data_IF_561236765361
#
_entry.id   IF_561236765361
#
_cell.length_a   1.000
_cell.length_b   1.000
_cell.length_c   1.000
_cell.angle_alpha   90.00
_cell.angle_beta   90.00
_cell.angle_gamma   90.00
#
_symmetry.space_group_name_H-M   'P 1'
#
loop_
_entity.id
_entity.type
_entity.pdbx_description
1 polymer ?
#
# COMPACT_ATOMS: atom_id res chain seq x y z
N UNK A 1 -2.04 -23.03 -6.65
CA UNK A 1 -3.19 -23.74 -6.06
C UNK A 1 -3.73 -22.32 -5.15
N UNK A 2 -4.42 -21.95 -5.68
CA UNK A 2 -5.66 -20.74 -4.30
C UNK A 2 -6.05 -21.82 -3.89
N UNK A 3 -6.19 -21.33 -2.46
CA UNK A 3 -6.71 -22.55 -1.67
C UNK A 3 -8.54 -22.08 -1.34
N UNK A 4 -8.90 -23.04 -1.48
CA UNK A 4 -10.31 -23.75 -1.41
C UNK A 4 -11.02 -22.72 -0.41
N UNK A 5 -10.09 -22.06 0.33
CA UNK A 5 -10.85 -21.42 1.78
C UNK A 5 -11.13 -19.91 1.26
N UNK A 6 -10.34 -18.91 0.03
CA UNK A 6 -10.59 -18.02 -0.30
C UNK A 6 -11.98 -17.72 -1.50
N UNK A 7 -11.97 -19.24 -1.65
CA UNK A 7 -13.34 -19.33 -2.49
C UNK A 7 -14.61 -19.11 -1.73
N UNK A 8 -14.50 -19.55 -0.54
CA UNK A 8 -15.62 -19.91 0.10
C UNK A 8 -15.90 -18.51 1.01
N UNK A 9 -14.67 -17.47 1.42
CA UNK A 9 -15.02 -16.55 2.07
C UNK A 9 -15.69 -15.65 0.88
N UNK A 10 -15.35 -15.19 -0.37
CA UNK A 10 -15.70 -14.78 -1.53
C UNK A 10 -16.99 -15.17 -1.87
N UNK A 11 -17.37 -16.34 -1.55
CA UNK A 11 -18.63 -16.84 -1.86
C UNK A 11 -19.54 -16.56 -1.10
N UNK A 12 -19.01 -16.63 0.50
CA UNK A 12 -20.42 -16.24 1.11
C UNK A 12 -20.72 -14.44 1.61
N UNK A 13 -19.87 -13.53 1.17
CA UNK A 13 -19.98 -12.43 0.77
C UNK A 13 -20.85 -12.17 0.00
N UNK A 14 -20.43 -12.99 -1.28
CA UNK A 14 -21.09 -12.55 -2.76
C UNK A 14 -22.09 -13.62 -2.25
N UNK A 15 -22.26 -14.07 -1.36
CA UNK A 15 -24.50 -14.97 -1.18
C UNK A 15 -24.67 -13.76 -0.41
N UNK A 16 -24.29 -13.79 0.57
CA UNK A 16 -25.02 -12.37 1.46
C UNK A 16 -25.30 -11.33 0.80
N UNK A 17 -24.23 -10.23 -0.63
CA UNK A 17 -24.19 -9.73 -1.72
C UNK A 17 -25.77 -10.20 -2.02
N UNK A 18 -25.84 -11.56 -2.85
CA UNK A 18 -26.83 -12.03 -3.40
C UNK A 18 -28.19 -12.29 -3.15
N UNK A 19 -28.48 -12.60 -1.58
CA UNK A 19 -29.63 -12.65 -0.44
C UNK A 19 -30.19 -11.16 -1.14
N UNK A 20 -29.07 -9.96 -0.33
CA UNK A 20 -29.73 -8.66 -0.43
C UNK A 20 -30.15 -8.19 -1.63
N UNK A 21 -29.93 -8.50 -2.88
CA UNK A 21 -30.20 -8.33 -4.27
C UNK A 21 -31.74 -8.65 -4.61
N UNK A 22 -32.10 -9.89 -3.87
CA UNK A 22 -33.14 -10.74 -3.80
C UNK A 22 -34.48 -9.93 -3.18
N UNK A 23 -33.66 -9.19 -1.96
CA UNK A 23 -34.85 -8.81 -1.20
C UNK A 23 -35.19 -7.20 -1.42
N UNK A 24 -34.90 -6.38 -2.50
CA UNK A 24 -35.13 -5.60 -3.32
C UNK A 24 -36.10 -5.11 -4.56
N UNK A 25 -37.05 -6.09 -4.60
CA UNK A 25 -37.83 -6.44 -5.77
C UNK A 25 -39.25 -6.31 -4.75
N UNK A 26 -40.44 -5.74 -4.71
CA UNK A 26 -41.53 -6.03 -3.83
C UNK A 26 -42.47 -6.76 -5.25
N UNK A 27 -43.25 -6.93 -4.52
CA UNK A 27 -44.94 -7.86 -4.77
C UNK A 27 -44.07 -9.46 -5.61
N UNK A 28 -45.01 -10.64 -4.91
CA UNK A 28 -46.13 -11.26 -5.80
C UNK A 28 -44.82 -12.71 -6.13
N UNK A 29 -44.73 -13.80 -5.28
CA UNK A 29 -44.55 -15.18 -5.37
C UNK A 29 -45.95 -15.53 -4.85
N UNK A 30 -46.42 -15.72 -6.18
CA UNK A 30 -47.80 -16.62 -6.34
C UNK A 30 -47.60 -18.44 -5.78
N UNK A 31 -48.68 -18.83 -4.66
CA UNK A 31 -48.64 -20.29 -4.43
C UNK A 31 -48.70 -20.39 -5.65
N UNK A 32 -48.12 -21.73 -5.82
CA UNK A 32 -48.70 -22.84 -6.44
C UNK A 32 -48.11 -24.69 -5.49
N UNK A 33 -50.07 -24.59 -5.04
CA UNK A 33 -49.82 -26.23 -4.28
C UNK A 33 -50.36 -27.37 -5.44
N UNK A 34 -50.37 -28.40 -5.53
CA UNK A 34 -50.43 -29.47 -5.97
C UNK A 34 -51.33 -29.46 -7.50
N UNK A 35 -50.56 -29.83 -8.61
CA UNK A 35 -51.60 -30.18 -9.92
C UNK A 35 -50.67 -30.78 -10.78
N UNK A 36 -50.69 -31.72 -11.27
CA UNK A 36 -49.95 -32.34 -12.53
C UNK A 36 -50.30 -31.52 -13.87
N UNK A 37 -49.92 -31.95 -14.61
CA UNK A 37 -50.16 -31.43 -16.09
C UNK A 37 -48.46 -31.27 -16.70
N UNK A 38 -48.53 -31.54 -18.45
CA UNK A 38 -47.79 -31.73 -19.24
C UNK A 38 -47.90 -30.42 -20.22
N UNK A 39 -46.40 -30.45 -21.17
CA UNK A 39 -46.17 -29.78 -22.17
C UNK A 39 -45.89 -28.44 -22.08
N UNK A 40 -45.22 -27.31 -23.05
CA UNK A 40 -44.17 -27.97 -24.08
C UNK A 40 -43.68 -26.45 -24.40
N UNK A 41 -42.21 -26.60 -24.12
CA UNK A 41 -41.32 -25.06 -25.20
C UNK A 41 -41.73 -24.25 -25.11
N UNK A 42 -40.70 -23.33 -24.95
CA UNK A 42 -40.57 -21.53 -24.86
C UNK A 42 -39.70 -21.25 -23.94
N UNK A 43 -38.41 -20.85 -24.75
CA UNK A 43 -37.62 -19.78 -23.63
C UNK A 43 -36.94 -20.06 -22.33
N UNK A 44 -36.12 -20.74 -22.57
CA UNK A 44 -35.27 -21.22 -21.19
C UNK A 44 -34.67 -19.59 -20.62
N UNK A 45 -35.42 -18.99 -19.76
CA UNK A 45 -34.78 -18.62 -18.36
C UNK A 45 -35.02 -19.05 -17.70
N UNK A 46 -32.90 -19.81 -17.54
CA UNK A 46 -32.64 -20.64 -16.53
C UNK A 46 -33.01 -19.97 -15.21
N UNK A 47 -34.13 -20.35 -14.57
CA UNK A 47 -34.32 -19.98 -13.01
C UNK A 47 -33.24 -21.14 -12.04
N UNK A 48 -32.54 -19.73 -12.19
CA UNK A 48 -31.04 -20.71 -11.24
C UNK A 48 -31.08 -20.86 -9.81
N UNK A 49 -31.59 -22.07 -9.81
CA UNK A 49 -32.11 -22.91 -8.41
C UNK A 49 -30.71 -22.83 -7.46
N UNK A 50 -29.82 -22.00 -7.21
CA UNK A 50 -28.64 -21.82 -6.77
C UNK A 50 -29.13 -22.58 -5.30
N UNK A 51 -28.71 -24.08 -5.37
CA UNK A 51 -28.78 -24.87 -3.95
C UNK A 51 -27.25 -24.25 -3.13
N UNK A 52 -27.76 -23.85 -2.04
CA UNK A 52 -27.11 -23.50 -1.08
C UNK A 52 -26.27 -24.56 -0.33
N UNK A 53 -25.27 -25.10 -0.65
CA UNK A 53 -24.96 -26.07 0.48
C UNK A 53 -24.43 -25.07 1.84
N UNK A 54 -25.38 -24.52 2.47
CA UNK A 54 -24.83 -23.90 3.90
C UNK A 54 -24.98 -25.17 4.63
N UNK A 55 -23.98 -25.59 5.22
CA UNK A 55 -23.21 -26.44 6.14
C UNK A 55 -23.62 -25.82 7.48
N UNK A 56 -24.40 -24.79 7.74
CA UNK A 56 -24.66 -24.33 9.00
C UNK A 56 -25.86 -24.64 9.77
N UNK A 57 -25.82 -24.99 11.06
CA UNK A 57 -27.29 -25.22 11.59
C UNK A 57 -27.91 -24.14 11.67
N UNK A 58 -29.33 -24.62 11.55
CA UNK A 58 -30.25 -22.67 12.40
C UNK A 58 -29.34 -22.20 13.44
N UNK A 59 -29.47 -23.20 14.56
CA UNK A 59 -28.85 -22.70 15.77
C UNK A 59 -27.93 -21.77 15.65
N UNK A 60 -26.50 -22.34 14.96
CA UNK A 60 -25.43 -21.54 14.89
C UNK A 60 -25.43 -20.22 13.92
N UNK A 61 -26.24 -20.31 13.05
CA UNK A 61 -27.20 -18.79 12.25
C UNK A 61 -27.70 -17.75 13.26
N UNK A 62 -28.35 -18.53 14.18
CA UNK A 62 -29.37 -18.05 15.40
C UNK A 62 -28.47 -17.28 16.15
N UNK A 63 -27.72 -17.91 16.76
CA UNK A 63 -26.48 -17.59 17.44
C UNK A 63 -25.70 -16.55 17.00
N UNK A 64 -24.99 -16.00 15.74
CA UNK A 64 -24.56 -15.43 15.10
C UNK A 64 -25.32 -14.10 15.08
N UNK A 65 -26.60 -14.17 14.49
CA UNK A 65 -27.23 -13.10 14.50
C UNK A 65 -28.18 -12.45 15.86
N UNK A 66 -27.77 -12.98 16.45
CA UNK A 66 -27.67 -12.33 18.64
C UNK A 66 -26.47 -12.02 18.51
N UNK A 67 -25.22 -12.27 18.18
CA UNK A 67 -24.17 -12.12 18.82
C UNK A 67 -24.06 -10.81 18.02
N UNK A 68 -24.47 -10.66 16.67
CA UNK A 68 -23.94 -9.43 15.69
C UNK A 68 -25.14 -8.71 15.92
N UNK A 69 -26.34 -8.61 16.54
CA UNK A 69 -27.45 -8.20 16.97
C UNK A 69 -26.61 -7.28 18.18
N UNK A 70 -26.26 -7.81 19.39
CA UNK A 70 -25.74 -7.29 20.23
C UNK A 70 -24.29 -6.94 20.58
N UNK A 71 -23.24 -6.85 19.49
CA UNK A 71 -22.72 -6.00 19.56
C UNK A 71 -22.58 -4.79 18.33
N UNK A 72 -23.50 -4.83 18.03
CA UNK A 72 -23.92 -3.57 16.63
C UNK A 72 -24.96 -2.78 17.29
N UNK A 73 -25.70 -3.15 18.65
CA UNK A 73 -26.68 -2.80 19.05
C UNK A 73 -26.46 -0.79 20.12
N UNK A 74 -25.58 -0.86 20.69
CA UNK A 74 -24.57 0.78 20.92
C UNK A 74 -24.28 1.49 20.06
N UNK A 75 -24.32 1.26 18.28
CA UNK A 75 -23.98 2.02 17.32
C UNK A 75 -25.73 2.50 16.64
N UNK A 76 -26.56 1.30 17.07
CA UNK A 76 -28.04 1.59 16.77
C UNK A 76 -28.81 2.59 17.89
N UNK A 77 -28.61 2.03 19.18
CA UNK A 77 -28.99 2.97 19.91
C UNK A 77 -28.57 4.48 20.32
N UNK A 78 -26.99 4.60 20.15
CA UNK A 78 -26.68 6.16 19.37
C UNK A 78 -27.21 6.45 18.32
N UNK A 79 -27.41 6.24 17.58
CA UNK A 79 -28.02 6.84 16.34
C UNK A 79 -29.61 7.18 16.36
N UNK A 80 -30.33 6.18 17.26
CA UNK A 80 -31.25 6.63 17.66
C UNK A 80 -31.66 8.15 18.41
N UNK A 81 -30.59 8.30 19.40
CA UNK A 81 -30.44 9.39 20.52
C UNK A 81 -30.32 10.51 19.63
N UNK A 82 -28.80 10.56 18.00
CA UNK A 82 -28.79 11.27 17.22
C UNK A 82 -30.28 11.60 16.31
N UNK A 83 -31.23 10.79 16.57
CA UNK A 83 -32.48 10.78 15.46
C UNK A 83 -32.50 10.95 13.97
N UNK A 84 -31.36 9.49 13.81
CA UNK A 84 -31.49 8.64 12.73
C UNK A 84 -32.50 7.97 12.23
N UNK A 85 -33.16 7.98 11.47
CA UNK A 85 -34.05 7.31 10.99
C UNK A 85 -33.47 5.94 10.67
N UNK A 86 -32.55 6.19 9.72
CA UNK A 86 -31.94 4.70 9.17
C UNK A 86 -31.34 3.67 10.58
N UNK A 87 -31.19 4.16 11.59
CA UNK A 87 -31.11 2.99 12.96
C UNK A 87 -32.45 2.57 13.02
N UNK A 88 -33.34 3.09 13.54
CA UNK A 88 -34.71 2.71 13.16
C UNK A 88 -35.22 1.90 12.13
N UNK A 89 -34.75 2.13 10.99
CA UNK A 89 -35.22 1.47 9.86
C UNK A 89 -34.61 0.23 10.21
N UNK A 90 -33.00 0.09 9.97
CA UNK A 90 -32.11 -1.21 9.94
C UNK A 90 -32.28 -1.93 11.38
N UNK A 91 -32.75 -1.48 12.35
CA UNK A 91 -32.85 -2.59 13.84
C UNK A 91 -33.98 -3.24 13.36
N UNK A 92 -35.22 -2.37 13.38
CA UNK A 92 -36.83 -3.14 12.59
C UNK A 92 -36.55 -3.99 11.64
N UNK A 93 -35.82 -3.92 10.58
CA UNK A 93 -35.52 -4.63 9.58
C UNK A 93 -34.96 -6.42 9.88
N UNK A 94 -33.64 -5.91 10.31
CA UNK A 94 -33.16 -6.97 11.11
C UNK A 94 -34.05 -8.21 12.24
N UNK A 95 -34.63 -7.21 13.33
CA UNK A 95 -35.60 -8.11 14.18
C UNK A 95 -36.66 -8.52 13.68
N UNK A 96 -37.54 -8.16 12.71
CA UNK A 96 -38.23 -8.68 11.71
C UNK A 96 -37.92 -9.73 10.69
N UNK A 97 -36.86 -9.74 10.11
CA UNK A 97 -36.18 -10.96 9.62
C UNK A 97 -35.61 -12.37 10.89
N UNK A 98 -34.73 -11.60 12.50
CA UNK A 98 -34.99 -12.55 12.98
C UNK A 98 -36.03 -13.41 13.36
N UNK A 99 -37.11 -12.67 13.86
CA UNK A 99 -38.57 -13.24 14.36
C UNK A 99 -39.15 -14.30 13.14
N UNK A 100 -39.32 -13.96 11.88
CA UNK A 100 -39.43 -14.43 10.83
C UNK A 100 -38.73 -16.10 10.93
N UNK A 101 -37.16 -16.09 11.18
CA UNK A 101 -36.47 -17.11 11.21
C UNK A 101 -36.94 -18.22 12.10
N UNK A 102 -36.97 -17.82 13.54
CA UNK A 102 -37.30 -18.12 14.74
C UNK A 102 -38.89 -18.74 14.41
N UNK A 103 -39.68 -18.11 14.31
CA UNK A 103 -41.68 -18.25 13.59
C UNK A 103 -41.22 -19.86 12.62
N UNK A 104 -40.38 -19.64 11.68
CA UNK A 104 -39.88 -20.49 10.48
C UNK A 104 -38.91 -21.77 10.53
N UNK A 105 -38.83 -21.89 11.82
CA UNK A 105 -37.54 -22.63 12.13
C UNK A 105 -37.97 -24.51 12.49
N UNK A 106 -39.10 -24.43 12.68
CA UNK A 106 -39.96 -25.83 13.13
C UNK A 106 -40.98 -26.24 12.07
N UNK A 107 -41.10 -25.27 10.85
CA UNK A 107 -41.82 -26.04 9.14
C UNK A 107 -40.93 -25.71 8.54
N UNK A 108 -39.46 -25.08 8.33
CA UNK A 108 -38.75 -24.47 7.34
C UNK A 108 -37.21 -24.54 7.65
N UNK A 109 -36.51 -25.38 8.42
CA UNK A 109 -35.44 -24.96 8.81
C UNK A 109 -34.20 -24.43 7.94
N UNK A 110 -34.16 -24.71 6.44
CA UNK A 110 -32.94 -24.43 5.79
C UNK A 110 -33.27 -23.07 5.72
N UNK A 111 -35.25 -22.42 5.52
CA UNK A 111 -35.40 -20.90 5.12
C UNK A 111 -35.25 -20.21 6.52
N UNK A 112 -35.67 -21.02 7.45
CA UNK A 112 -35.22 -20.03 8.82
C UNK A 112 -33.63 -19.66 8.88
N UNK A 113 -32.67 -20.89 9.08
CA UNK A 113 -31.26 -20.48 8.72
C UNK A 113 -30.61 -19.35 7.77
N UNK A 114 -31.54 -19.23 6.75
CA UNK A 114 -31.11 -18.06 5.77
C UNK A 114 -31.68 -16.45 5.95
N UNK A 115 -32.73 -16.84 6.91
CA UNK A 115 -33.91 -15.61 7.42
C UNK A 115 -32.83 -14.88 8.29
N UNK A 116 -32.27 -15.86 9.26
CA UNK A 116 -30.92 -16.01 10.55
C UNK A 116 -29.76 -14.56 10.27
N UNK A 117 -29.33 -15.91 8.95
CA UNK A 117 -27.82 -14.80 8.32
C UNK A 117 -28.35 -13.67 7.49
N UNK A 118 -29.39 -13.49 7.28
CA UNK A 118 -30.37 -11.84 6.69
C UNK A 118 -30.32 -11.63 7.59
N UNK A 119 -30.95 -11.49 9.03
CA UNK A 119 -30.59 -10.87 9.78
C UNK A 119 -29.55 -10.22 10.53
N UNK A 120 -28.41 -11.03 10.82
CA UNK A 120 -27.05 -10.44 10.89
C UNK A 120 -26.25 -10.29 10.48
N UNK A 121 -26.77 -10.19 8.59
CA UNK A 121 -26.17 -8.87 7.66
C UNK A 121 -26.38 -7.48 7.49
N UNK A 122 -27.89 -7.39 8.30
CA UNK A 122 -28.43 -6.41 8.54
C UNK A 122 -27.87 -5.52 10.11
N UNK A 123 -28.14 -6.32 10.82
CA UNK A 123 -27.27 -5.90 12.06
C UNK A 123 -26.14 -5.30 11.54
N UNK A 124 -25.11 -5.68 10.42
CA UNK A 124 -23.72 -5.76 10.84
C UNK A 124 -23.48 -4.37 9.61
N UNK A 125 -24.53 -3.35 9.15
CA UNK A 125 -24.46 -2.27 8.46
C UNK A 125 -24.58 -1.35 9.94
N UNK A 126 -24.88 -1.46 11.08
CA UNK A 126 -25.17 -0.60 12.34
C UNK A 126 -23.91 0.57 11.55
N UNK A 127 -22.87 0.29 11.87
CA UNK A 127 -21.75 1.30 11.47
C UNK A 127 -22.13 2.63 10.30
N UNK A 128 -23.15 2.17 9.29
CA UNK A 128 -23.72 3.08 8.18
C UNK A 128 -23.98 4.32 9.14
N UNK A 129 -24.92 3.76 10.52
CA UNK A 129 -25.75 5.14 11.05
C UNK A 129 -24.74 6.40 11.62
N UNK A 130 -24.05 6.07 11.68
CA UNK A 130 -22.35 7.48 11.79
C UNK A 130 -22.53 8.54 10.83
N UNK A 131 -22.24 7.85 9.87
CA UNK A 131 -22.61 9.52 8.24
C UNK A 131 -23.51 10.12 8.62
N UNK A 132 -25.10 9.81 8.71
CA UNK A 132 -25.51 10.96 8.91
C UNK A 132 -25.45 11.73 9.90
N UNK A 133 -25.15 11.04 11.02
CA UNK A 133 -24.70 11.97 12.10
C UNK A 133 -23.44 13.25 12.21
N UNK A 134 -22.61 12.40 11.53
CA UNK A 134 -21.35 13.33 10.84
C UNK A 134 -21.92 14.63 9.74
N UNK A 135 -22.42 14.19 8.80
CA UNK A 135 -23.50 15.41 8.11
C UNK A 135 -24.27 16.55 9.01
N UNK A 136 -25.26 15.89 9.74
CA UNK A 136 -25.79 16.42 10.50
C UNK A 136 -25.34 17.42 12.08
N UNK A 137 -24.22 16.81 12.45
CA UNK A 137 -23.27 17.65 12.94
C UNK A 137 -22.59 18.69 12.55
N UNK A 138 -21.48 18.42 11.24
CA UNK A 138 -21.24 19.68 10.54
C UNK A 138 -22.38 20.55 10.42
N UNK A 139 -23.36 20.42 9.68
CA UNK A 139 -24.50 21.39 9.65
C UNK A 139 -24.82 22.28 10.38
N UNK A 140 -25.40 21.51 11.74
CA UNK A 140 -26.01 22.28 12.64
C UNK A 140 -24.90 22.83 13.52
N UNK A 141 -23.29 23.21 13.33
CA UNK A 141 -22.84 23.96 13.95
C UNK A 141 -21.62 24.88 12.77
N UNK A 142 -22.14 24.71 11.98
CA UNK A 142 -22.02 25.90 11.03
C UNK A 142 -22.21 27.41 11.57
N UNK A 143 -20.91 28.54 11.35
CA UNK A 143 -21.61 29.53 12.05
C UNK A 143 -22.52 30.42 10.78
N UNK A 144 -22.50 31.79 11.51
CA UNK A 144 -23.80 32.63 10.98
C UNK A 144 -22.75 32.74 9.05
N UNK A 145 -23.66 32.49 7.73
CA UNK A 145 -23.53 32.45 6.20
C UNK A 145 -22.95 30.92 6.30
N UNK A 146 -23.10 30.21 6.66
CA UNK A 146 -22.58 28.48 7.13
C UNK A 146 -20.88 28.81 6.74
N UNK A 147 -20.34 29.78 7.90
CA UNK A 147 -18.97 29.58 7.74
C UNK A 147 -18.61 29.03 8.83
N UNK A 148 -17.24 27.94 8.54
CA UNK A 148 -16.75 27.04 8.99
C UNK A 148 -16.15 27.77 10.83
N UNK A 149 -16.18 27.04 11.52
CA UNK A 149 -15.89 27.84 12.91
C UNK A 149 -15.32 26.33 13.60
N UNK A 150 -14.23 27.72 14.57
CA UNK A 150 -13.96 26.01 15.17
C UNK A 150 -14.86 25.16 16.11
N UNK A 151 -15.83 25.70 16.82
CA UNK A 151 -17.32 24.53 16.85
C UNK A 151 -17.49 23.99 16.27
N UNK A 152 -17.82 24.00 14.76
CA UNK A 152 -17.72 22.92 13.84
C UNK A 152 -16.90 21.93 14.52
N UNK A 153 -15.57 22.04 14.04
CA UNK A 153 -14.81 21.13 14.31
C UNK A 153 -14.72 20.69 15.91
N UNK A 154 -14.77 21.10 16.88
CA UNK A 154 -14.82 20.42 17.98
C UNK A 154 -16.26 19.75 18.27
N UNK A 155 -17.18 20.64 17.85
CA UNK A 155 -18.40 19.57 17.43
C UNK A 155 -17.84 18.00 17.11
N UNK A 156 -17.43 18.28 15.56
CA UNK A 156 -17.16 16.69 15.08
C UNK A 156 -16.08 15.98 15.84
N UNK A 157 -15.17 16.75 16.66
CA UNK A 157 -14.15 15.65 17.66
C UNK A 157 -15.06 15.07 18.61
N UNK A 158 -16.15 16.01 18.93
CA UNK A 158 -17.03 15.38 19.94
C UNK A 158 -17.52 14.41 19.92
N UNK A 159 -18.06 14.26 18.21
CA UNK A 159 -18.63 12.88 18.06
C UNK A 159 -17.93 11.90 17.73
N UNK A 160 -16.61 11.80 17.57
CA UNK A 160 -15.56 11.14 17.02
C UNK A 160 -15.05 10.11 18.46
N UNK A 161 -15.69 11.16 19.57
CA UNK A 161 -15.00 10.48 20.81
C UNK A 161 -16.15 9.95 20.97
N UNK A 162 -17.02 10.23 21.37
CA UNK A 162 -18.65 9.52 21.40
C UNK A 162 -18.28 7.98 20.94
N UNK A 163 -18.25 7.97 19.23
CA UNK A 163 -18.06 6.82 18.50
C UNK A 163 -16.36 5.63 19.05
N UNK A 164 -15.82 6.32 19.67
CA UNK A 164 -14.62 5.57 20.38
C UNK A 164 -15.01 5.04 21.55
N UNK A 165 -15.88 5.45 22.20
CA UNK A 165 -16.56 4.85 23.89
C UNK A 165 -17.30 3.74 22.79
N UNK A 166 -18.65 3.72 21.77
CA UNK A 166 -19.58 2.87 21.88
C UNK A 166 -18.11 1.71 20.89
N UNK A 167 -16.97 1.99 20.45
CA UNK A 167 -15.86 0.98 20.01
C UNK A 167 -15.84 0.22 21.43
N UNK A 168 -15.16 0.54 22.47
CA UNK A 168 -14.71 0.35 23.57
C UNK A 168 -15.87 -0.51 24.24
N UNK A 169 -17.20 -0.18 24.17
CA UNK A 169 -18.48 -0.91 24.41
C UNK A 169 -18.65 -2.00 23.76
N UNK A 170 -18.51 -2.09 21.83
CA UNK A 170 -18.67 -3.31 21.24
C UNK A 170 -17.64 -3.96 21.51
N UNK A 171 -16.18 -3.96 22.21
CA UNK A 171 -15.42 -4.79 22.57
C UNK A 171 -15.67 -5.27 23.42
N UNK A 172 -15.98 -4.98 24.48
CA UNK A 172 -16.57 -5.40 25.98
C UNK A 172 -17.61 -6.46 25.49
N UNK A 173 -18.61 -6.24 24.83
CA UNK A 173 -20.00 -7.14 24.38
C UNK A 173 -19.03 -8.25 23.67
N UNK A 174 -18.34 -7.98 22.88
CA UNK A 174 -18.07 -9.02 21.95
C UNK A 174 -16.99 -10.05 22.76
N UNK A 175 -16.78 -9.73 23.85
CA UNK A 175 -15.67 -10.20 25.15
C UNK A 175 -16.63 -11.06 25.31
N UNK A 176 -17.83 -10.91 26.01
CA UNK A 176 -18.68 -11.74 26.90
C UNK A 176 -18.76 -12.71 25.87
N UNK A 177 -19.32 -12.85 24.18
CA UNK A 177 -19.51 -14.00 23.42
C UNK A 177 -18.25 -14.58 23.21
N UNK A 178 -16.83 -14.84 23.95
CA UNK A 178 -15.90 -15.41 23.59
C UNK A 178 -14.69 -14.70 22.30
N UNK A 179 -15.21 -13.77 21.40
CA UNK A 179 -14.86 -13.08 20.33
C UNK A 179 -13.61 -12.01 20.70
N UNK A 180 -12.67 -12.32 19.98
CA UNK A 180 -11.12 -11.48 20.23
C UNK A 180 -11.66 -10.21 19.30
N UNK A 181 -11.78 -9.25 19.28
CA UNK A 181 -11.60 -8.12 18.22
C UNK A 181 -9.84 -8.53 17.49
N UNK A 182 -10.07 -8.15 16.00
CA UNK A 182 -8.91 -7.96 15.09
C UNK A 182 -8.03 -6.70 15.78
N UNK A 183 -6.57 -7.18 15.60
CA UNK A 183 -5.78 -6.26 16.07
C UNK A 183 -5.75 -5.00 15.19
N UNK A 184 -6.20 -5.34 14.61
CA UNK A 184 -6.76 -3.78 13.05
C UNK A 184 -7.11 -2.85 13.91
N UNK A 185 -8.38 -3.18 14.87
CA UNK A 185 -9.33 -2.40 15.40
C UNK A 185 -7.98 -1.50 16.43
N UNK A 186 -7.37 -1.76 17.14
CA UNK A 186 -6.47 -0.99 17.73
C UNK A 186 -5.64 -0.02 17.31
N UNK A 187 -5.04 -0.47 16.15
CA UNK A 187 -4.10 0.06 15.14
C UNK A 187 -4.93 1.47 14.85
N UNK A 188 -6.35 1.45 13.99
CA UNK A 188 -7.04 2.26 13.46
C UNK A 188 -7.93 3.11 14.68
N UNK A 189 -7.52 2.68 16.17
CA UNK A 189 -8.43 3.53 17.42
C UNK A 189 -6.43 4.38 17.89
N UNK A 190 -6.03 3.89 17.76
CA UNK A 190 -4.51 5.10 17.65
C UNK A 190 -4.41 6.21 16.59
N UNK A 191 -4.70 5.52 15.27
CA UNK A 191 -4.65 6.64 14.11
C UNK A 191 -5.29 7.18 14.14
N UNK A 192 -6.66 7.02 14.57
CA UNK A 192 -7.81 8.01 14.71
C UNK A 192 -7.18 9.08 16.07
N UNK A 193 -7.13 8.33 17.01
CA UNK A 193 -6.31 9.51 18.20
C UNK A 193 -5.50 10.51 17.74
N UNK A 194 -4.46 9.77 16.86
CA UNK A 194 -3.67 11.04 16.16
C UNK A 194 -3.91 11.60 15.70
N UNK A 195 -4.87 11.89 14.68
CA UNK A 195 -5.42 12.70 13.98
C UNK A 195 -6.61 13.24 14.56
N UNK A 196 -7.24 13.20 15.76
CA UNK A 196 -7.66 14.15 16.68
C UNK A 196 -6.41 15.07 17.07
N UNK A 197 -5.69 14.52 17.47
CA UNK A 197 -4.20 15.57 18.14
C UNK A 197 -3.84 16.41 17.20
N UNK A 198 -3.39 15.94 15.99
CA UNK A 198 -3.64 16.99 15.06
C UNK A 198 -4.32 18.17 14.77
N UNK A 199 -5.53 17.46 14.54
CA UNK A 199 -7.26 18.77 14.40
C UNK A 199 -6.84 19.82 15.20
N UNK A 200 -6.78 18.86 16.76
CA UNK A 200 -6.84 20.66 18.04
C UNK A 200 -5.67 21.03 17.94
N UNK A 201 -4.18 20.76 17.50
CA UNK A 201 -3.46 21.76 17.10
C UNK A 201 -3.35 22.66 16.10
N UNK A 202 -4.15 21.96 14.89
CA UNK A 202 -4.33 22.98 13.65
C UNK A 202 -5.38 23.72 13.88
N UNK A 203 -6.23 23.52 14.99
CA UNK A 203 -7.31 24.48 15.85
C UNK A 203 -6.80 25.78 16.15
N UNK A 204 -5.45 25.38 17.26
CA UNK A 204 -4.82 26.28 17.98
C UNK A 204 -4.04 27.27 17.27
N UNK A 205 -3.56 26.45 15.48
CA UNK A 205 -3.01 27.29 14.77
C UNK A 205 -3.67 28.17 13.85
N UNK A 206 -5.18 28.09 14.22
CA UNK A 206 -6.19 28.56 13.21
C UNK A 206 -6.55 28.50 11.67
N UNK A 207 -5.88 26.74 11.88
CA UNK A 207 -6.14 26.38 10.11
C UNK A 207 -7.62 25.52 10.32
N UNK A 208 -8.59 26.33 10.49
CA UNK A 208 -9.75 25.45 11.02
C UNK A 208 -10.26 24.56 9.63
N UNK A 209 -10.14 25.42 8.16
CA UNK A 209 -10.14 24.21 7.48
C UNK A 209 -9.63 22.69 7.21
N UNK A 210 -7.99 22.86 7.72
CA UNK A 210 -7.56 21.18 7.94
C UNK A 210 -8.17 20.64 8.87
N UNK A 211 -8.18 21.43 9.85
CA UNK A 211 -8.68 21.03 11.34
C UNK A 211 -9.88 20.39 11.29
N UNK A 212 -10.78 20.69 11.06
CA UNK A 212 -11.93 20.00 10.28
C UNK A 212 -11.34 18.33 9.38
N UNK A 213 -10.43 18.38 8.56
CA UNK A 213 -10.46 17.72 7.54
C UNK A 213 -9.76 16.23 8.69
N UNK A 214 -9.26 16.72 9.24
CA UNK A 214 -8.55 15.92 10.55
C UNK A 214 -9.10 15.38 11.20
N UNK A 215 -10.45 15.88 11.59
CA UNK A 215 -11.24 15.88 12.71
C UNK A 215 -12.46 14.42 11.82
N UNK A 216 -12.72 14.96 10.20
CA UNK A 216 -13.28 13.77 9.64
C UNK A 216 -12.83 12.98 9.50
N UNK A 217 -11.55 12.83 9.32
CA UNK A 217 -10.79 11.65 9.13
C UNK A 217 -10.97 10.98 10.00
N UNK A 218 -10.51 11.40 11.55
CA UNK A 218 -10.31 10.18 12.75
C UNK A 218 -11.91 9.92 13.05
N UNK A 219 -12.80 10.45 12.56
CA UNK A 219 -14.16 10.54 12.90
C UNK A 219 -14.38 8.60 12.32
N UNK A 220 -14.42 8.86 10.21
CA UNK A 220 -14.34 7.75 9.60
C UNK A 220 -13.60 6.80 10.31
N UNK A 221 -12.17 6.75 10.70
CA UNK A 221 -11.11 5.56 11.11
C UNK A 221 -11.95 4.52 12.72
N UNK A 222 -12.45 5.74 13.48
CA UNK A 222 -13.67 5.40 14.50
C UNK A 222 -14.35 4.41 13.71
N UNK A 223 -15.41 4.97 12.92
CA UNK A 223 -16.36 3.97 12.21
C UNK A 223 -15.49 2.51 11.36
N UNK A 224 -14.74 2.90 11.38
CA UNK A 224 -13.75 1.56 9.75
C UNK A 224 -13.13 0.82 11.46
N UNK A 225 -13.00 1.11 12.53
CA UNK A 225 -12.62 0.17 13.68
C UNK A 225 -13.93 -0.67 14.00
N UNK A 226 -14.89 0.18 14.34
CA UNK A 226 -16.24 -0.71 14.31
C UNK A 226 -17.34 -1.57 13.50
N UNK A 227 -16.41 -1.62 12.44
CA UNK A 227 -16.88 -2.36 11.51
C UNK A 227 -16.54 -3.34 11.65
N UNK A 228 -14.85 -3.43 11.86
CA UNK A 228 -13.87 -4.21 12.11
C UNK A 228 -14.16 -5.30 13.44
N UNK A 229 -14.67 -4.64 14.81
CA UNK A 229 -15.08 -5.40 15.55
C UNK A 229 -16.38 -5.92 14.97
N UNK A 230 -17.25 -5.90 14.37
CA UNK A 230 -18.45 -6.53 14.08
C UNK A 230 -17.97 -8.07 13.08
N UNK A 231 -17.08 -7.29 11.99
CA UNK A 231 -16.29 -8.78 11.41
C UNK A 231 -15.68 -9.65 11.81
N UNK A 232 -14.93 -9.51 12.89
CA UNK A 232 -14.27 -10.24 14.27
C UNK A 232 -15.39 -11.35 14.70
N UNK A 233 -16.69 -10.94 14.67
CA UNK A 233 -17.90 -11.72 15.66
C UNK A 233 -18.12 -12.64 13.74
N UNK A 234 -18.44 -12.52 12.76
CA UNK A 234 -18.30 -13.01 11.81
C UNK A 234 -17.44 -14.06 11.37
N UNK A 235 -16.19 -13.66 11.63
CA UNK A 235 -14.56 -14.56 11.47
C UNK A 235 -14.52 -15.54 12.40
N UNK A 236 -15.31 -15.53 13.97
CA UNK A 236 -15.01 -16.55 14.72
C UNK A 236 -16.22 -17.21 14.88
N UNK A 237 -17.48 -16.91 14.42
CA UNK A 237 -18.67 -17.51 14.23
C UNK A 237 -19.14 -18.53 13.48
N UNK A 238 -18.77 -18.30 12.66
CA UNK A 238 -18.47 -18.72 11.29
C UNK A 238 -16.96 -19.63 10.96
N UNK A 239 -16.37 -19.64 11.72
CA UNK A 239 -15.24 -20.68 11.58
C UNK A 239 -14.24 -20.95 10.38
N UNK A 240 -14.42 -18.98 10.07
CA UNK A 240 -13.06 -19.33 8.83
C UNK A 240 -12.17 -19.46 8.46
N UNK A 241 -11.58 -20.07 9.45
CA UNK A 241 -10.24 -20.36 9.90
C UNK A 241 -9.74 -19.52 10.89
N UNK A 242 -8.87 -19.66 11.91
CA UNK A 242 -7.77 -18.68 11.85
C UNK A 242 -6.87 -18.61 11.30
N UNK A 243 -6.66 -17.26 10.44
CA UNK A 243 -6.12 -16.85 9.63
C UNK A 243 -4.95 -16.18 11.04
N UNK A 244 -3.95 -17.46 10.43
CA UNK A 244 -2.40 -17.05 10.59
C UNK A 244 -1.80 -15.63 9.45
N UNK A 245 -1.88 -14.35 9.76
CA UNK A 245 -1.81 -13.43 8.85
C UNK A 245 -2.70 -12.97 8.26
N UNK A 246 -4.06 -12.69 8.82
CA UNK A 246 -4.74 -11.81 8.14
C UNK A 246 -4.09 -10.41 8.50
N UNK A 247 -3.86 -10.27 9.14
CA UNK A 247 -2.34 -9.03 10.11
C UNK A 247 -1.74 -8.55 8.91
N UNK A 248 -1.07 -9.81 8.44
CA UNK A 248 0.49 -9.62 7.47
C UNK A 248 0.20 -9.56 6.05
N UNK A 249 -1.10 -10.09 5.69
CA UNK A 249 -1.38 -9.98 4.10
C UNK A 249 -2.68 -9.17 3.81
N UNK A 250 -3.19 -8.85 4.42
CA UNK A 250 -3.97 -7.54 4.53
C UNK A 250 -3.38 -6.47 4.52
N UNK A 251 -2.54 -6.26 5.08
CA UNK A 251 -1.93 -5.02 5.59
C UNK A 251 -0.58 -4.25 4.12
N UNK A 252 -1.30 -5.02 2.86
CA UNK A 252 -0.53 -4.10 2.06
C UNK A 252 -2.05 -3.20 1.40
N UNK A 253 -1.46 -1.81 2.34
CA UNK A 253 -2.38 -0.71 2.15
C UNK A 253 -1.61 -0.65 0.40
N UNK A 254 -2.77 -1.41 -0.40
CA UNK A 254 -3.12 -1.14 -1.96
C UNK A 254 -3.33 0.47 -1.87
N UNK A 255 -2.14 1.24 -1.69
CA UNK A 255 -1.75 2.63 -2.35
C UNK A 255 -2.42 2.48 -3.59
N UNK A 256 -3.73 3.41 -3.95
CA UNK A 256 -4.72 3.59 -5.14
C UNK A 256 -3.60 3.55 -6.45
N UNK A 257 -3.95 3.23 -7.28
CA UNK A 257 -2.82 2.76 -8.28
C UNK A 257 -2.60 4.34 -8.66
N UNK A 258 -3.92 5.46 -8.84
CA UNK A 258 -3.46 6.76 -9.24
C UNK A 258 -2.38 7.59 -7.86
N UNK A 259 -2.18 7.20 -6.77
CA UNK A 259 -1.46 7.78 -5.94
C UNK A 259 -0.21 7.36 -6.48
N UNK A 260 0.25 5.99 -6.59
CA UNK A 260 1.40 5.52 -6.52
C UNK A 260 1.85 5.84 -7.79
N UNK A 261 0.66 6.21 -9.22
CA UNK A 261 1.35 6.82 -10.50
C UNK A 261 1.75 8.91 -9.91
N UNK A 262 0.92 9.25 -9.45
CA UNK A 262 1.31 10.36 -9.03
C UNK A 262 2.99 10.52 -8.32
N UNK A 263 3.25 9.66 -7.43
CA UNK A 263 4.64 9.03 -6.60
C UNK A 263 5.92 9.48 -8.19
N UNK A 264 5.12 8.22 -8.87
CA UNK A 264 6.08 8.02 -9.95
C UNK A 264 6.15 8.96 -10.67
N UNK A 265 5.51 9.68 -11.29
CA UNK A 265 5.57 10.91 -12.36
C UNK A 265 6.55 12.06 -11.62
N UNK A 266 6.67 11.99 -9.94
CA UNK A 266 8.21 13.03 -9.87
C UNK A 266 9.29 12.24 -9.92
N UNK A 267 9.56 11.29 -10.30
CA UNK A 267 10.86 10.54 -10.80
C UNK A 267 11.49 10.68 -11.83
N UNK A 268 12.74 10.88 -11.84
CA UNK A 268 13.09 11.09 -13.05
C UNK A 268 12.69 10.07 -14.54
N UNK A 269 12.99 10.79 -15.65
CA UNK A 269 12.24 10.00 -16.51
C UNK A 269 12.90 8.47 -16.49
N UNK A 270 14.23 8.49 -16.17
CA UNK A 270 14.65 7.15 -16.65
C UNK A 270 14.10 6.10 -15.83
N UNK A 271 14.17 6.29 -14.18
CA UNK A 271 13.31 5.66 -13.48
C UNK A 271 12.11 5.25 -13.61
N UNK A 272 10.83 6.45 -14.03
CA UNK A 272 9.91 6.67 -14.10
C UNK A 272 9.50 5.65 -15.26
N UNK A 273 9.97 5.32 -16.47
CA UNK A 273 9.56 4.35 -17.12
C UNK A 273 9.41 3.19 -17.11
N UNK A 274 10.69 2.44 -16.70
CA UNK A 274 11.11 1.35 -16.01
C UNK A 274 10.08 0.88 -14.70
N UNK A 275 9.67 1.67 -13.43
CA UNK A 275 9.11 1.53 -12.55
C UNK A 275 7.25 1.37 -13.24
N UNK A 276 7.44 2.28 -14.00
CA UNK A 276 5.80 2.55 -14.72
C UNK A 276 5.27 1.04 -15.40
N UNK A 277 6.08 0.28 -16.02
CA UNK A 277 6.07 -0.67 -16.82
C UNK A 277 6.09 -2.01 -15.98
N UNK A 278 6.66 -2.03 -14.77
CA UNK A 278 6.85 -2.78 -13.33
C UNK A 278 5.43 -2.61 -12.80
N UNK A 279 5.10 -1.60 -12.72
CA UNK A 279 3.55 -1.41 -11.79
C UNK A 279 2.45 -1.91 -12.88
N UNK A 280 2.58 -1.51 -14.65
CA UNK A 280 1.75 -1.85 -15.12
C UNK A 280 1.50 -3.42 -15.32
N UNK A 281 2.95 -4.15 -15.02
CA UNK A 281 2.62 -5.72 -15.04
C UNK A 281 2.47 -6.29 -13.98
N UNK A 282 1.93 -5.17 -12.66
CA UNK A 282 1.52 -6.27 -11.16
C UNK A 282 2.87 -6.58 -10.41
N UNK A 283 3.60 -5.81 -10.73
CA UNK A 283 5.14 -6.82 -9.78
C UNK A 283 5.12 -5.45 -8.63
N UNK A 284 4.90 -4.77 -8.73
CA UNK A 284 4.94 -3.42 -7.83
C UNK A 284 3.32 -3.51 -6.81
N UNK A 285 2.99 -3.51 -6.08
CA UNK A 285 1.86 -4.11 -5.09
C UNK A 285 1.72 -2.80 -3.81
N UNK A 286 2.72 -2.14 -3.20
CA UNK A 286 2.56 -1.00 -2.86
C UNK A 286 3.55 0.14 -2.62
N UNK A 287 3.86 0.50 -2.01
CA UNK A 287 4.69 1.71 -1.69
C UNK A 287 6.48 1.02 -1.18
N UNK A 288 6.38 -0.23 -0.21
CA UNK A 288 7.52 -0.77 0.34
C UNK A 288 8.05 -1.11 -0.60
N UNK A 289 7.39 -2.09 -2.22
CA UNK A 289 7.56 -2.90 -3.05
C UNK A 289 8.44 -1.78 -4.21
N UNK A 290 7.34 -0.48 -4.51
CA UNK A 290 8.07 0.70 -4.94
C UNK A 290 9.42 1.16 -4.29
N UNK A 291 9.70 1.39 -3.00
CA UNK A 291 10.67 1.94 -2.47
C UNK A 291 11.96 0.59 -3.19
N UNK A 292 11.46 -0.79 -2.46
CA UNK A 292 12.37 -1.97 -2.53
C UNK A 292 12.77 -1.67 -3.98
N UNK A 293 11.97 -1.40 -5.43
CA UNK A 293 12.37 -1.43 -6.81
C UNK A 293 13.18 -0.26 -7.02
N UNK A 294 12.28 0.90 -6.57
CA UNK A 294 13.34 2.06 -6.88
C UNK A 294 15.18 1.96 -5.94
N UNK A 295 14.98 1.36 -5.07
CA UNK A 295 16.46 1.35 -4.55
C UNK A 295 17.48 0.21 -5.28
N UNK A 296 17.07 -1.02 -5.73
CA UNK A 296 17.23 -1.65 -6.70
C UNK A 296 17.72 -0.98 -8.10
N UNK A 297 16.69 -0.31 -8.97
CA UNK A 297 17.19 0.46 -10.24
C UNK A 297 18.43 1.45 -9.78
N UNK A 298 18.40 2.14 -8.36
CA UNK A 298 19.36 3.32 -8.32
C UNK A 298 20.83 2.35 -8.08
N UNK A 299 20.77 1.26 -7.21
CA UNK A 299 22.06 0.57 -7.12
C UNK A 299 22.40 0.15 -8.49
N UNK A 300 21.68 -0.38 -9.12
CA UNK A 300 22.03 -1.48 -10.56
C UNK A 300 22.76 -0.13 -11.41
N UNK A 301 22.36 1.45 -11.35
CA UNK A 301 22.59 2.13 -11.65
C UNK A 301 23.84 2.66 -11.56
N UNK A 302 23.71 2.86 -9.91
CA UNK A 302 24.90 3.55 -9.44
C UNK A 302 26.50 2.76 -9.79
N UNK A 303 26.42 1.09 -9.93
CA UNK A 303 27.01 0.15 -9.90
C UNK A 303 27.59 0.14 -11.50
N UNK A 304 26.29 0.45 -12.48
CA UNK A 304 26.93 0.51 -14.19
C UNK A 304 27.32 2.25 -14.30
N UNK A 305 27.30 3.02 -13.46
CA UNK A 305 28.06 4.68 -13.59
C UNK A 305 29.15 3.97 -13.23
N UNK A 306 29.08 3.66 -11.84
CA UNK A 306 30.74 3.32 -11.51
C UNK A 306 31.53 2.23 -12.45
N UNK A 307 30.86 1.11 -12.81
CA UNK A 307 31.79 0.82 -13.58
C UNK A 307 31.61 1.61 -15.35
N UNK A 308 31.34 2.29 -15.85
CA UNK A 308 31.54 3.23 -16.85
C UNK A 308 32.38 4.35 -16.54
N UNK A 309 32.26 4.73 -15.53
CA UNK A 309 33.16 5.71 -14.85
C UNK A 309 34.57 5.11 -14.51
N UNK A 310 34.67 4.05 -14.05
CA UNK A 310 35.97 3.36 -13.86
C UNK A 310 36.46 2.63 -15.65
N UNK A 311 35.62 2.53 -16.50
CA UNK A 311 36.04 2.23 -17.67
C UNK A 311 36.39 3.58 -18.67
N UNK A 312 35.55 4.46 -18.33
CA UNK A 312 36.67 5.71 -18.66
C UNK A 312 37.38 6.40 -18.44
N UNK A 313 37.82 6.46 -17.55
CA UNK A 313 38.97 6.46 -16.61
C UNK A 313 40.29 5.92 -16.48
N UNK A 314 39.75 4.35 -16.83
CA UNK A 314 41.16 3.50 -17.20
C UNK A 314 40.77 4.19 -18.64
N UNK A 315 40.42 3.89 -19.81
CA UNK A 315 40.86 4.65 -20.82
C UNK A 315 41.45 5.84 -20.92
N UNK A 316 41.08 6.96 -20.14
CA UNK A 316 42.04 8.07 -20.57
C UNK A 316 43.11 7.92 -19.93
N UNK A 317 43.72 7.28 -18.71
CA UNK A 317 44.62 6.82 -17.82
C UNK A 317 45.81 6.35 -19.38
N UNK A 318 45.25 5.12 -19.79
CA UNK A 318 45.81 4.54 -20.66
C UNK A 318 46.14 5.16 -21.63
N UNK A 319 45.54 6.13 -22.16
CA UNK A 319 46.26 7.29 -23.52
C UNK A 319 46.86 8.33 -22.48
N UNK A 320 46.92 8.59 -21.61
CA UNK A 320 47.99 9.55 -20.70
C UNK A 320 48.90 9.10 -20.68
N UNK A 321 49.23 7.38 -20.28
CA UNK A 321 50.53 6.63 -20.65
C UNK A 321 51.15 6.43 -21.97
N UNK A 322 50.45 6.11 -22.74
CA UNK A 322 50.36 6.02 -24.37
C UNK A 322 51.44 7.32 -24.58
N UNK A 323 50.53 8.41 -24.25
CA UNK A 323 50.98 9.32 -25.06
C UNK A 323 52.30 10.19 -23.99
N UNK A 324 52.39 9.73 -22.72
CA UNK A 324 53.43 10.39 -21.88
C UNK A 324 54.76 9.44 -22.41
N UNK A 325 54.25 8.54 -22.71
CA UNK A 325 55.45 7.61 -23.10
C UNK A 325 56.11 7.90 -25.01
N UNK A 326 55.46 8.72 -25.36
CA UNK A 326 56.25 8.84 -26.87
C UNK A 326 56.89 10.56 -26.39
N UNK A 327 56.89 11.42 -25.08
CA UNK A 327 57.51 12.52 -25.04
C UNK A 327 58.77 12.37 -24.94
N UNK A 328 59.51 13.58 -26.09
CA UNK A 328 61.10 13.40 -25.86
C UNK A 328 61.43 13.68 -24.42
N UNK A 329 62.61 13.21 -23.89
CA UNK A 329 63.43 13.39 -22.77
C UNK A 329 63.08 12.45 -21.59
N UNK A 330 63.74 12.84 -20.31
CA UNK A 330 63.82 11.11 -19.11
C UNK A 330 62.37 10.89 -18.55
N UNK A 331 61.57 11.89 -18.89
CA UNK A 331 59.83 11.28 -18.40
C UNK A 331 59.22 10.15 -19.08
N UNK A 332 59.47 10.62 -20.71
CA UNK A 332 59.12 9.50 -21.91
C UNK A 332 59.76 8.21 -21.86
N UNK A 333 60.83 8.31 -21.45
CA UNK A 333 61.72 7.10 -21.26
C UNK A 333 61.38 6.68 -20.12
N UNK A 334 60.88 7.16 -18.92
CA UNK A 334 61.22 6.46 -17.69
C UNK A 334 59.31 5.73 -17.70
N UNK A 335 58.77 6.15 -18.23
CA UNK A 335 57.53 5.57 -18.81
C UNK A 335 57.62 4.25 -19.78
N UNK A 336 58.49 4.40 -20.36
CA UNK A 336 58.45 3.23 -21.34
C UNK A 336 59.07 2.37 -20.59
N UNK A 337 60.41 2.28 -19.77
CA UNK A 337 61.26 1.54 -19.09
C UNK A 337 59.91 0.54 -18.43
N UNK A 338 59.10 1.81 -17.27
CA UNK A 338 58.23 1.11 -16.70
C UNK A 338 56.98 0.16 -17.39
N UNK A 339 56.49 0.75 -18.44
CA UNK A 339 55.93 -0.10 -19.22
C UNK A 339 56.71 -1.96 -19.96
N UNK A 340 58.01 -1.66 -19.64
CA UNK A 340 58.49 -2.82 -20.16
C UNK A 340 58.44 -4.01 -19.38
N UNK A 341 59.27 -3.19 -18.08
CA UNK A 341 59.59 -3.91 -16.68
C UNK A 341 58.32 -4.89 -16.56
N UNK A 342 57.23 -4.28 -16.44
CA UNK A 342 55.84 -4.86 -16.58
C UNK A 342 55.05 -5.54 -17.78
N UNK A 343 55.61 -5.83 -18.73
CA UNK A 343 55.41 -6.04 -20.09
C UNK A 343 53.99 -5.92 -20.91
N UNK A 344 53.89 -4.52 -20.08
CA UNK A 344 52.49 -3.80 -20.65
C UNK A 344 52.71 -2.73 -21.78
N UNK A 345 52.79 -3.80 -23.20
CA UNK A 345 53.14 -3.33 -24.44
C UNK A 345 52.04 -3.64 -25.00
N UNK A 346 51.25 -4.46 -25.03
CA UNK A 346 49.72 -4.80 -25.54
C UNK A 346 48.72 -4.03 -25.02
N UNK A 347 47.87 -2.62 -25.66
CA UNK A 347 47.04 -2.02 -25.19
C UNK A 347 45.98 -2.55 -23.97
N UNK A 348 45.73 -3.91 -24.41
CA UNK A 348 44.98 -4.91 -23.66
C UNK A 348 45.56 -4.89 -22.07
N UNK A 349 47.14 -5.27 -22.28
CA UNK A 349 47.56 -5.60 -20.68
C UNK A 349 47.69 -4.50 -20.08
N UNK A 350 47.73 -3.14 -20.63
CA UNK A 350 47.98 -2.17 -20.32
C UNK A 350 46.37 -1.66 -19.58
N UNK A 351 45.76 -1.72 -20.33
CA UNK A 351 44.15 -1.27 -20.02
C UNK A 351 43.81 -2.12 -18.88
N UNK A 352 43.70 -3.52 -18.71
CA UNK A 352 43.57 -4.25 -17.34
C UNK A 352 43.88 -3.93 -16.17
N UNK A 353 45.57 -3.83 -16.52
CA UNK A 353 46.71 -3.09 -15.22
C UNK A 353 46.22 -1.99 -14.66
N UNK A 354 45.70 -0.98 -15.40
CA UNK A 354 45.22 0.28 -15.54
C UNK A 354 43.61 0.17 -14.54
N UNK A 355 42.96 -0.65 -15.05
CA UNK A 355 41.77 -1.23 -14.33
C UNK A 355 41.68 -1.74 -13.39
N UNK A 356 42.61 -2.59 -13.22
CA UNK A 356 43.05 -2.72 -10.90
C UNK A 356 43.53 -1.90 -10.37
N UNK A 357 44.11 -0.81 -10.86
CA UNK A 357 44.81 0.44 -10.23
C UNK A 357 43.43 1.26 -9.67
N UNK A 358 42.59 1.67 -10.88
CA UNK A 358 41.44 2.66 -11.12
C UNK A 358 40.53 1.64 -9.91
N UNK A 359 40.26 0.14 -9.71
CA UNK A 359 39.33 -0.64 -9.06
C UNK A 359 39.94 -0.18 -7.26
N UNK A 360 41.29 -0.41 -7.70
CA UNK A 360 41.90 -0.62 -6.08
C UNK A 360 41.62 0.65 -5.06
N UNK A 361 41.84 2.17 -5.68
CA UNK A 361 41.42 3.41 -5.94
C UNK A 361 40.59 3.60 -5.50
N UNK A 362 39.34 3.19 -6.54
CA UNK A 362 38.14 4.05 -6.14
C UNK A 362 37.59 2.62 -4.64
N UNK A 363 37.98 1.80 -4.58
CA UNK A 363 37.79 0.92 -3.20
C UNK A 363 38.38 1.82 -2.25
N UNK A 364 39.14 2.20 -1.81
CA UNK A 364 40.11 2.91 -1.10
C UNK A 364 39.57 3.90 -0.58
N UNK A 365 39.56 5.04 -1.04
CA UNK A 365 39.04 6.54 -1.15
C UNK A 365 37.75 6.98 -1.27
N UNK A 366 37.24 5.71 -2.22
CA UNK A 366 35.44 5.83 -2.51
C UNK A 366 35.44 7.61 -3.55
N UNK A 367 36.55 7.78 -4.01
CA UNK A 367 36.87 8.47 -4.75
C UNK A 367 35.77 8.42 -6.45
N UNK A 368 35.55 9.40 -6.95
CA UNK A 368 34.76 9.38 -8.40
C UNK A 368 34.84 10.80 -9.21
N UNK A 369 34.61 10.26 -10.53
CA UNK A 369 34.85 11.20 -11.51
C UNK A 369 36.20 11.54 -11.79
N UNK A 370 36.38 13.12 -11.81
CA UNK A 370 37.92 14.30 -11.93
C UNK A 370 38.67 13.71 -10.71
N UNK A 371 38.26 13.64 -9.91
CA UNK A 371 39.36 12.86 -8.55
C UNK A 371 39.45 11.62 -8.29
N UNK A 372 38.82 10.78 -9.19
CA UNK A 372 39.26 9.33 -9.25
C UNK A 372 40.13 9.44 -10.24
N UNK A 373 40.48 9.88 -11.07
CA UNK A 373 41.11 9.95 -12.40
C UNK A 373 42.85 10.55 -11.71
N UNK A 374 42.81 12.03 -11.32
CA UNK A 374 44.01 12.57 -9.95
C UNK A 374 44.57 11.62 -9.41
N UNK A 375 43.47 10.67 -8.71
CA UNK A 375 44.09 10.04 -7.73
C UNK A 375 44.81 8.81 -8.45
N UNK A 376 43.94 8.20 -9.75
CA UNK A 376 44.45 7.27 -10.64
C UNK A 376 45.73 7.52 -11.22
N UNK A 377 45.90 8.95 -11.56
CA UNK A 377 47.41 9.47 -12.02
C UNK A 377 48.31 9.68 -11.37
N UNK A 378 47.83 10.24 -10.44
CA UNK A 378 49.59 10.51 -8.91
C UNK A 378 49.27 8.61 -8.29
N UNK A 379 48.72 7.81 -8.20
CA UNK A 379 49.06 6.30 -8.19
C UNK A 379 50.11 5.92 -9.45
N UNK A 380 49.63 6.03 -10.64
CA UNK A 380 50.73 5.84 -11.58
C UNK A 380 51.43 6.72 -11.39
N UNK A 381 51.59 7.55 -11.47
CA UNK A 381 53.53 8.75 -10.82
C UNK A 381 54.64 7.61 -9.59
N UNK A 382 53.22 7.51 -8.64
CA UNK A 382 54.61 7.15 -7.46
C UNK A 382 54.87 5.41 -8.00
N UNK A 383 53.73 4.69 -9.01
CA UNK A 383 54.60 3.71 -9.27
C UNK A 383 55.43 3.20 -10.48
N UNK A 384 55.34 4.56 -11.26
CA UNK A 384 56.71 4.47 -12.45
C UNK A 384 57.97 4.99 -11.70
N UNK A 385 57.72 6.11 -10.82
CA UNK A 385 59.12 6.79 -9.85
C UNK A 385 59.43 5.59 -8.90
N UNK A 386 59.09 5.08 -7.96
CA UNK A 386 59.57 3.41 -7.65
C UNK A 386 60.08 2.85 -8.09
N UNK A 387 59.57 2.50 -9.57
CA UNK A 387 60.33 1.43 -10.59
C UNK A 387 61.28 1.93 -11.40
N UNK A 388 61.97 3.12 -11.71
CA UNK A 388 62.27 3.83 -12.42
C UNK A 388 63.79 5.09 -11.72
N UNK A 389 62.92 5.43 -10.42
CA UNK A 389 63.80 6.50 -9.94
C UNK A 389 63.85 7.86 -10.68
N UNK A 390 62.66 8.30 -11.55
CA UNK A 390 62.49 9.54 -12.19
C UNK A 390 60.72 9.60 -11.77
N UNK A 391 60.83 10.96 -11.21
CA UNK A 391 59.63 11.66 -11.10
C UNK A 391 58.95 11.95 -12.25
N UNK A 392 57.51 11.39 -13.29
CA UNK A 392 56.75 11.93 -13.56
C UNK A 392 55.39 12.61 -13.56
N UNK A 393 54.76 13.73 -14.20
CA UNK A 393 53.98 14.81 -14.13
C UNK A 393 53.16 13.76 -15.31
N UNK A 394 52.34 12.88 -14.83
CA UNK A 394 51.08 12.17 -15.78
C UNK A 394 49.89 13.76 -16.04
N UNK A 395 49.79 14.47 -15.06
CA UNK A 395 48.55 15.18 -14.85
C UNK A 395 48.62 16.64 -16.40
N UNK A 396 50.52 16.77 -15.92
CA UNK A 396 50.66 17.52 -16.78
C UNK A 396 50.48 16.99 -18.57
N UNK A 397 50.94 16.21 -18.67
CA UNK A 397 50.55 15.15 -19.78
C UNK A 397 49.10 15.04 -20.31
N UNK A 398 48.23 15.01 -19.46
CA UNK A 398 46.91 14.69 -19.66
C UNK A 398 46.04 16.35 -19.92
N UNK A 399 46.88 17.49 -19.33
CA UNK A 399 46.02 18.87 -20.04
C UNK A 399 46.94 19.45 -21.25
N UNK A 400 48.30 18.45 -21.70
CA UNK A 400 48.37 18.35 -23.40
C UNK A 400 47.64 17.79 -23.88
N UNK A 401 47.28 16.84 -23.30
CA UNK A 401 46.27 15.96 -24.47
C UNK A 401 45.31 16.93 -24.84
N UNK A 402 44.47 17.24 -23.69
CA UNK A 402 43.28 17.97 -23.63
C UNK A 402 43.02 19.32 -24.74
N UNK A 403 44.73 19.95 -24.41
CA UNK A 403 44.62 21.05 -24.94
C UNK A 403 44.76 20.84 -26.57
N UNK A 404 45.95 19.65 -26.80
CA UNK A 404 45.66 19.64 -28.41
C UNK A 404 44.28 19.24 -28.73
N UNK A 405 43.39 18.34 -28.02
CA UNK A 405 42.54 17.78 -28.43
C UNK A 405 41.18 19.23 -28.66
N UNK A 406 41.15 20.28 -28.00
CA UNK A 406 40.64 21.24 -28.21
C UNK A 406 41.04 22.27 -29.32
N UNK A 407 42.14 22.70 -29.31
CA UNK A 407 43.00 23.10 -30.08
C UNK A 407 42.39 22.68 -31.99
N UNK A 408 42.82 20.91 -32.12
CA UNK A 408 42.19 20.27 -32.97
C UNK A 408 40.34 20.14 -33.49
N UNK A 409 39.91 20.31 -32.70
CA UNK A 409 38.17 20.25 -32.70
C UNK A 409 37.35 21.27 -32.01
N UNK A 410 38.03 22.52 -32.40
CA UNK A 410 37.55 23.90 -31.62
C UNK A 410 35.83 23.58 -32.24
N UNK A 411 34.91 24.82 -31.51
CA UNK A 411 33.85 24.46 -31.18
C UNK A 411 32.73 24.27 -32.36
N UNK A 412 32.31 23.22 -33.33
CA UNK A 412 31.59 23.06 -33.52
C UNK A 412 30.00 22.74 -32.92
N UNK A 413 29.42 23.70 -32.53
CA UNK A 413 27.60 23.32 -31.40
C UNK A 413 27.45 22.30 -30.85
#
# INVERSE_FOLDING_TARGET
MISNTHLKIAGLILIVLVALSMISLPASLVLAGDGQGKEENGGLDENIRVRFNLTMSFNEALDLAYTVRNVSYPMFEWGQTQNITLANTLLRHGDSLLEKAINMSSTNETKATLLALAAAAIYSRAPIVAYPVLGKTIRNNLGENRSLTNNTVLAVIGKAEEIKNLISEAKNISAQFNITPLRIVDFLVADATGKINTSLQLLEMNYTGRALSYAVRAYHEYIRAYTWIIKSVFIEKLNLGETPRITEKIIIKKVDKKVMEKLIEHMPRWIKAKIMEKLRKGLIKDIVDLRRHVRLIVKIYKERLENITADQITKTAVLVIIAGSKLPGKQGQAIKEWRSKHRLYNPRSLYNYTLSIVKKVQNETNATGIDLLEQVLHQLEINIENDTGIHVDLTQVLNIIITIHVIRHGPRH
#
